data_IF_844271610642
#
_entry.id   IF_844271610642
#
_cell.length_a   1.000
_cell.length_b   1.000
_cell.length_c   1.000
_cell.angle_alpha   90.00
_cell.angle_beta   90.00
_cell.angle_gamma   90.00
#
_symmetry.space_group_name_H-M   'P 1'
#
loop_
_entity.id
_entity.type
_entity.pdbx_description
1 polymer ?
#
# COMPACT_ATOMS: atom_id res chain seq x y z
N UNK A 1 -11.99 18.18 -16.41
CA UNK A 1 -11.78 16.35 -16.59
C UNK A 1 -12.74 17.06 -14.94
N UNK A 2 -14.35 16.70 -14.62
CA UNK A 2 -14.83 16.91 -13.40
C UNK A 2 -14.28 16.00 -12.08
N UNK A 3 -13.73 16.31 -11.14
CA UNK A 3 -12.95 15.64 -10.42
C UNK A 3 -13.64 14.33 -9.88
N UNK A 4 -13.34 13.04 -9.99
CA UNK A 4 -13.95 12.21 -9.53
C UNK A 4 -13.86 12.23 -8.00
N UNK A 5 -15.06 12.33 -6.86
CA UNK A 5 -14.99 12.09 -5.74
C UNK A 5 -14.51 10.13 -5.15
N UNK A 6 -14.30 10.47 -4.09
CA UNK A 6 -14.53 8.96 -3.85
C UNK A 6 -16.08 7.87 -4.04
N UNK A 7 -16.47 8.72 -3.72
CA UNK A 7 -18.00 8.73 -4.07
C UNK A 7 -18.46 7.91 -5.07
N UNK A 8 -18.57 9.03 -6.15
CA UNK A 8 -18.44 8.40 -7.52
C UNK A 8 -17.88 7.56 -8.21
N UNK A 9 -16.75 7.75 -7.76
CA UNK A 9 -15.84 5.98 -8.20
C UNK A 9 -16.18 5.02 -7.44
N UNK A 10 -16.62 5.01 -6.61
CA UNK A 10 -17.14 3.49 -6.03
C UNK A 10 -18.57 3.12 -6.36
N UNK A 11 -19.18 4.09 -6.74
CA UNK A 11 -20.71 3.82 -7.61
C UNK A 11 -20.13 3.48 -8.94
N UNK A 12 -19.30 3.60 -9.69
CA UNK A 12 -18.37 3.66 -11.09
C UNK A 12 -18.27 1.84 -10.78
N UNK A 13 -17.49 1.46 -10.20
CA UNK A 13 -16.26 0.41 -9.80
C UNK A 13 -17.74 -0.56 -9.47
N UNK A 14 -18.68 -0.49 -8.68
CA UNK A 14 -19.76 -0.98 -8.71
C UNK A 14 -20.25 -1.88 -10.02
N UNK A 15 -20.19 -1.01 -10.98
CA UNK A 15 -21.34 -1.40 -12.33
C UNK A 15 -20.35 -2.24 -13.08
N UNK A 16 -19.03 -2.20 -12.53
CA UNK A 16 -18.04 -3.02 -13.15
C UNK A 16 -17.87 -4.40 -13.11
N UNK A 17 -18.46 -5.53 -13.42
CA UNK A 17 -18.09 -6.94 -13.49
C UNK A 17 -16.76 -7.04 -12.64
N UNK A 18 -16.54 -7.80 -11.41
CA UNK A 18 -15.98 -8.52 -10.99
C UNK A 18 -14.37 -8.58 -12.19
N UNK A 19 -14.33 -9.83 -13.19
CA UNK A 19 -13.43 -9.77 -13.95
C UNK A 19 -13.24 -9.19 -14.81
N UNK A 20 -14.04 -7.83 -15.03
CA UNK A 20 -13.56 -7.08 -15.61
C UNK A 20 -12.43 -5.66 -14.80
N UNK A 21 -13.02 -5.48 -14.13
CA UNK A 21 -12.46 -4.37 -12.68
C UNK A 21 -10.75 -4.37 -13.25
N UNK A 22 -9.84 -5.29 -13.13
CA UNK A 22 -9.06 -4.95 -13.38
C UNK A 22 -8.49 -4.35 -14.29
N UNK A 23 -9.12 -4.88 -15.89
CA UNK A 23 -8.64 -4.06 -17.19
C UNK A 23 -9.36 -3.00 -17.04
N UNK A 24 -10.46 -2.66 -16.30
CA UNK A 24 -11.15 -1.12 -16.28
C UNK A 24 -10.50 -0.54 -15.38
N UNK A 25 -9.54 -1.03 -14.27
CA UNK A 25 -8.38 0.30 -13.36
C UNK A 25 -7.72 0.23 -14.80
N UNK A 26 -6.74 -0.41 -14.98
CA UNK A 26 -5.36 -0.20 -15.37
C UNK A 26 -6.07 0.68 -17.06
N UNK A 27 -7.03 0.61 -17.65
CA UNK A 27 -7.28 1.71 -18.70
C UNK A 27 -7.26 3.03 -18.36
N UNK A 28 -8.38 3.32 -17.14
CA UNK A 28 -8.66 4.36 -16.96
C UNK A 28 -7.69 5.16 -15.78
N UNK A 29 -6.23 4.34 -15.39
CA UNK A 29 -4.72 4.87 -14.60
C UNK A 29 -3.75 4.87 -15.73
N UNK A 30 -4.02 4.60 -17.30
CA UNK A 30 -2.45 4.50 -18.19
C UNK A 30 -2.09 3.40 -17.55
N UNK A 31 -2.33 1.89 -16.90
CA UNK A 31 -1.03 1.14 -16.84
C UNK A 31 -0.86 0.33 -18.43
N UNK A 32 -1.84 0.07 -19.44
CA UNK A 32 -1.43 -0.55 -20.34
C UNK A 32 -0.33 -1.46 -20.66
N UNK A 33 0.52 -0.17 -20.46
CA UNK A 33 2.08 -0.25 -20.29
C UNK A 33 3.07 -0.19 -19.24
N UNK A 34 3.72 -1.30 -18.86
CA UNK A 34 4.59 -1.21 -17.64
C UNK A 34 5.88 -1.45 -18.10
N UNK A 35 6.77 -0.48 -17.73
CA UNK A 35 7.86 -0.38 -17.49
C UNK A 35 8.65 -2.25 -17.55
N UNK A 36 9.70 -2.85 -18.23
CA UNK A 36 10.00 -4.31 -17.90
C UNK A 36 10.81 -3.65 -16.51
N UNK A 37 11.18 -5.15 -15.82
CA UNK A 37 12.00 -4.92 -14.57
C UNK A 37 13.50 -4.37 -15.26
N UNK A 38 14.14 -3.45 -14.29
CA UNK A 38 15.49 -3.09 -14.48
C UNK A 38 16.34 -3.54 -13.58
N UNK A 39 18.16 -3.28 -13.95
CA UNK A 39 18.75 -3.62 -12.90
C UNK A 39 19.26 -2.99 -11.60
N UNK A 40 18.33 -2.38 -11.68
CA UNK A 40 17.50 -1.78 -10.28
C UNK A 40 16.95 -2.81 -9.15
N UNK A 41 16.29 -3.96 -9.77
CA UNK A 41 15.60 -4.75 -9.06
C UNK A 41 16.62 -5.52 -8.18
N UNK A 42 16.72 -5.25 -6.88
CA UNK A 42 17.86 -6.66 -6.65
C UNK A 42 17.03 -7.64 -6.33
N UNK A 43 18.77 -8.59 -6.23
CA UNK A 43 18.21 -10.09 -6.07
C UNK A 43 17.30 -10.33 -4.57
N UNK A 44 16.82 -11.27 -5.22
CA UNK A 44 15.60 -12.11 -4.20
C UNK A 44 14.40 -11.15 -4.54
N UNK A 45 13.99 -10.00 -4.75
CA UNK A 45 12.74 -9.16 -5.00
C UNK A 45 12.44 -10.04 -6.21
N UNK A 46 10.50 -9.85 -6.02
CA UNK A 46 9.72 -10.33 -6.98
C UNK A 46 9.55 -9.38 -8.13
N UNK A 47 9.71 -10.05 -9.40
CA UNK A 47 9.21 -8.92 -10.69
C UNK A 47 8.17 -8.24 -10.46
N UNK A 48 7.88 -6.94 -11.40
CA UNK A 48 6.59 -6.23 -11.04
C UNK A 48 5.37 -6.69 -11.47
N UNK A 49 3.90 -7.47 -10.35
CA UNK A 49 2.99 -7.82 -10.89
C UNK A 49 2.16 -7.15 -9.69
N UNK A 50 1.20 -6.48 -10.91
CA UNK A 50 0.05 -5.84 -10.31
C UNK A 50 -0.63 -6.72 -9.16
N UNK A 51 -1.39 -5.94 -7.80
CA UNK A 51 -1.77 -6.40 -7.22
C UNK A 51 -3.52 -6.83 -7.39
N UNK A 52 -4.18 -7.15 -7.71
CA UNK A 52 -5.97 -7.71 -8.24
C UNK A 52 -6.53 -6.73 -7.09
N UNK A 53 -7.57 -6.03 -8.39
CA UNK A 53 -8.31 -4.67 -7.48
C UNK A 53 -9.31 -5.50 -6.81
N UNK A 54 -9.93 -7.03 -6.31
CA UNK A 54 -10.72 -7.56 -5.40
C UNK A 54 -9.73 -7.61 -4.08
N UNK A 55 -8.21 -7.70 -4.36
CA UNK A 55 -7.66 -7.72 -3.10
C UNK A 55 -7.09 -6.90 -2.47
N UNK A 56 -6.90 -5.35 -3.42
CA UNK A 56 -6.85 -4.19 -3.07
C UNK A 56 -8.19 -3.81 -1.97
N UNK A 57 -9.20 -4.11 -2.78
CA UNK A 57 -10.83 -4.21 -1.89
C UNK A 57 -10.70 -4.61 -0.63
N UNK A 58 -10.37 -5.65 -0.93
CA UNK A 58 -9.96 -6.42 0.84
C UNK A 58 -9.66 -6.06 1.83
N UNK A 59 -8.35 -5.76 1.33
CA UNK A 59 -7.24 -5.37 2.35
C UNK A 59 -8.18 -3.59 2.71
N UNK A 60 -8.30 -3.01 1.68
CA UNK A 60 -9.19 -1.34 2.56
C UNK A 60 -10.44 -1.57 3.21
N UNK A 61 -11.22 -2.53 3.19
CA UNK A 61 -12.15 -2.65 4.09
C UNK A 61 -11.82 -3.63 5.36
N UNK A 62 -10.99 -4.04 5.12
CA UNK A 62 -10.61 -5.07 6.34
C UNK A 62 -9.78 -4.16 7.19
N UNK A 63 -8.49 -3.22 6.85
CA UNK A 63 -8.29 -2.42 7.62
C UNK A 63 -8.76 -1.02 8.02
N UNK A 64 -9.92 -0.94 7.07
CA UNK A 64 -11.02 -0.15 8.03
C UNK A 64 -10.20 1.41 7.22
N UNK A 65 -9.83 1.34 6.19
CA UNK A 65 -8.91 2.71 5.51
C UNK A 65 -9.92 4.06 5.26
N UNK A 66 -9.58 4.86 5.72
CA UNK A 66 -10.44 6.28 5.78
C UNK A 66 -9.18 7.49 4.82
N UNK A 67 -10.57 8.40 4.78
CA UNK A 67 -9.45 9.75 4.00
C UNK A 67 -8.70 10.26 5.41
N UNK A 68 -8.78 9.83 6.45
CA UNK A 68 -8.29 10.64 7.35
C UNK A 68 -6.75 10.05 7.50
N UNK A 69 -6.27 8.70 7.27
CA UNK A 69 -5.56 7.97 7.38
C UNK A 69 -4.10 8.39 6.13
N UNK A 70 -3.07 7.71 6.65
CA UNK A 70 -1.89 7.78 5.47
C UNK A 70 -1.63 6.60 4.88
N UNK A 71 -1.65 6.29 3.66
CA UNK A 71 -1.39 4.46 2.89
C UNK A 71 -0.28 4.56 2.33
N UNK A 72 0.28 4.00 2.90
CA UNK A 72 1.54 3.89 2.03
C UNK A 72 2.35 1.90 1.95
N UNK A 73 1.77 1.97 0.47
CA UNK A 73 2.61 0.86 -0.20
C UNK A 73 4.22 0.47 -0.82
N UNK A 74 4.31 -0.38 0.00
CA UNK A 74 5.84 -0.90 -0.10
C UNK A 74 5.77 -1.76 -1.02
N UNK A 75 6.56 -1.60 -1.72
CA UNK A 75 6.99 -1.84 -3.20
C UNK A 75 5.92 -1.67 -4.01
N UNK A 76 5.81 -0.49 -4.45
CA UNK A 76 4.44 0.26 -4.93
C UNK A 76 4.17 -0.13 -6.24
N UNK A 77 5.30 -0.62 -7.31
CA UNK A 77 5.72 -0.49 -8.20
C UNK A 77 5.35 0.81 -9.59
N UNK A 78 4.16 0.35 -10.51
CA UNK A 78 3.54 1.28 -10.92
C UNK A 78 2.36 2.00 -10.76
N UNK A 79 2.24 1.85 -9.58
CA UNK A 79 1.32 3.02 -8.56
C UNK A 79 -0.10 2.51 -8.64
N UNK A 80 -0.54 1.07 -9.41
CA UNK A 80 -1.54 0.48 -9.29
C UNK A 80 -2.76 0.70 -7.83
N UNK A 81 -2.05 0.00 -7.00
CA UNK A 81 -2.60 0.22 -5.52
C UNK A 81 -2.69 1.46 -4.96
N UNK A 82 -1.84 2.40 -4.67
CA UNK A 82 -2.03 3.68 -4.55
C UNK A 82 -3.13 4.67 -5.07
N UNK A 83 -3.24 4.78 -6.51
CA UNK A 83 -4.31 5.36 -7.53
C UNK A 83 -5.38 4.21 -6.90
N UNK A 84 -5.59 3.26 -6.83
CA UNK A 84 -6.82 2.59 -6.47
C UNK A 84 -7.39 3.14 -4.79
N UNK A 85 -6.19 2.81 -4.10
CA UNK A 85 -6.77 3.28 -2.43
C UNK A 85 -7.05 4.66 -2.77
N UNK A 86 -6.07 5.27 -2.75
CA UNK A 86 -6.79 7.29 -3.22
C UNK A 86 -8.28 7.33 -3.94
N UNK A 87 -8.30 6.38 -4.70
CA UNK A 87 -9.58 6.98 -5.26
C UNK A 87 -11.11 5.85 -4.95
N UNK A 88 -10.63 5.15 -3.92
CA UNK A 88 -11.55 4.48 -2.91
C UNK A 88 -11.87 5.32 -1.80
N UNK A 89 -11.13 5.82 -1.25
CA UNK A 89 -11.16 6.44 0.14
C UNK A 89 -10.75 8.11 0.18
N UNK A 90 -10.01 8.60 -0.28
CA UNK A 90 -9.81 9.81 -0.48
C UNK A 90 -8.33 10.08 0.59
N UNK A 91 -7.50 9.03 0.79
CA UNK A 91 -6.68 9.04 1.66
C UNK A 91 -5.60 9.10 1.16
N UNK A 92 -4.43 10.11 2.08
CA UNK A 92 -2.90 10.47 1.25
C UNK A 92 -2.54 9.39 1.41
N UNK A 93 -1.54 9.06 0.01
CA UNK A 93 -0.96 7.90 -0.35
C UNK A 93 0.14 7.80 -0.78
N UNK A 94 1.07 6.52 -0.48
CA UNK A 94 2.68 7.17 -0.59
C UNK A 94 3.17 5.94 -1.13
N UNK A 95 3.88 5.72 -2.35
CA UNK A 95 4.13 4.79 -2.65
C UNK A 95 5.43 4.44 -2.67
N UNK A 96 6.48 3.91 -2.20
CA UNK A 96 7.58 3.24 -2.21
C UNK A 96 7.96 2.42 -3.12
N UNK A 97 8.86 2.60 -4.08
CA UNK A 97 9.60 1.84 -5.44
C UNK A 97 10.99 1.90 -5.85
N UNK A 98 11.25 1.46 -5.51
CA UNK A 98 13.33 1.36 -5.97
C UNK A 98 13.32 0.96 -7.48
N UNK A 99 12.70 0.65 -8.09
CA UNK A 99 13.01 0.81 -9.91
C UNK A 99 12.40 2.22 -10.30
N UNK A 100 13.33 2.84 -10.96
CA UNK A 100 13.27 4.13 -10.91
C UNK A 100 12.35 4.74 -12.35
N UNK A 101 11.99 3.35 -13.14
CA UNK A 101 11.29 3.44 -14.39
C UNK A 101 9.93 3.68 -13.93
N UNK A 102 9.82 2.37 -12.76
CA UNK A 102 8.05 2.62 -12.23
C UNK A 102 7.58 3.27 -11.68
N UNK A 103 8.37 3.95 -10.90
CA UNK A 103 8.29 5.34 -10.43
C UNK A 103 7.83 6.62 -11.01
N UNK A 104 8.34 6.61 -12.14
CA UNK A 104 8.51 7.70 -13.12
C UNK A 104 7.00 7.72 -14.07
N UNK A 105 6.70 6.25 -14.02
CA UNK A 105 5.61 5.99 -14.55
C UNK A 105 4.51 5.93 -13.57
N UNK A 106 3.93 5.54 -12.71
CA UNK A 106 3.41 6.13 -11.50
C UNK A 106 3.07 7.66 -11.10
N UNK A 107 4.56 8.00 -11.29
CA UNK A 107 4.16 10.06 -11.13
C UNK A 107 3.45 10.39 -11.91
N UNK A 108 4.14 9.76 -13.29
CA UNK A 108 2.85 10.67 -14.61
C UNK A 108 1.43 10.19 -14.80
N UNK A 109 1.16 9.45 -14.28
CA UNK A 109 -0.12 8.70 -13.80
C UNK A 109 -0.61 9.52 -12.91
N UNK A 110 -0.24 9.83 -11.69
CA UNK A 110 -0.99 10.51 -10.62
C UNK A 110 -1.05 12.10 -11.03
N UNK A 111 0.09 12.73 -11.90
CA UNK A 111 0.27 13.73 -12.21
C UNK A 111 -1.35 13.97 -13.60
N UNK A 112 -1.48 12.94 -14.47
CA UNK A 112 -2.22 12.69 -15.79
C UNK A 112 -3.71 12.71 -15.04
N UNK A 113 -3.91 12.07 -14.02
CA UNK A 113 -5.08 11.90 -13.47
C UNK A 113 -5.55 13.29 -12.30
N UNK A 114 -4.69 14.52 -12.76
CA UNK A 114 -4.37 15.55 -11.68
C UNK A 114 -4.84 15.04 -9.71
N UNK A 115 -4.15 13.98 -9.38
CA UNK A 115 -4.76 13.13 -7.83
C UNK A 115 -3.47 14.36 -7.17
N UNK A 116 -4.24 14.97 -6.24
CA UNK A 116 -3.48 15.25 -5.18
C UNK A 116 -3.26 14.94 -4.32
N UNK A 117 -2.91 15.02 -3.35
CA UNK A 117 -2.17 13.89 -1.96
C UNK A 117 -1.66 12.19 -1.84
N UNK A 118 -1.22 12.55 -3.18
CA UNK A 118 -0.03 11.05 -3.85
C UNK A 118 0.86 11.38 -4.15
N UNK A 119 2.64 10.46 -3.55
CA UNK A 119 3.54 10.75 -3.87
C UNK A 119 4.03 9.22 -3.97
N UNK A 120 4.83 9.26 -4.64
CA UNK A 120 6.21 8.37 -4.66
C UNK A 120 7.48 8.35 -4.77
N UNK A 121 7.91 7.90 -3.70
CA UNK A 121 9.60 7.88 -3.06
C UNK A 121 10.21 7.12 -4.02
N UNK A 122 11.47 7.18 -4.50
CA UNK A 122 12.23 6.24 -5.66
C UNK A 122 13.10 6.13 -4.44
N UNK A 123 13.47 4.55 -3.98
CA UNK A 123 14.42 3.95 -3.56
C UNK A 123 13.90 2.87 -2.09
N UNK A 124 15.02 2.00 -2.11
CA UNK A 124 14.71 1.32 -1.31
C UNK A 124 13.92 1.08 -0.04
N UNK A 125 13.19 0.58 0.27
CA UNK A 125 11.77 0.32 1.52
C UNK A 125 12.50 0.28 2.14
N UNK A 126 13.53 -0.88 2.71
CA UNK A 126 14.28 -0.88 4.19
C UNK A 126 15.19 0.04 4.22
N UNK A 127 15.41 1.10 3.42
CA UNK A 127 16.16 2.00 3.67
C UNK A 127 14.86 3.57 3.91
N UNK A 128 14.15 3.60 3.12
CA UNK A 128 12.96 5.05 3.46
C UNK A 128 11.90 4.57 4.56
N UNK A 129 11.83 3.36 4.57
CA UNK A 129 10.17 3.33 5.42
C UNK A 129 10.32 4.39 6.78
N UNK A 130 11.76 3.52 7.63
CA UNK A 130 12.10 5.01 8.91
C UNK A 130 11.92 6.09 8.87
N UNK A 131 11.93 7.11 7.87
CA UNK A 131 11.64 8.42 7.41
C UNK A 131 9.91 8.61 7.11
N UNK A 132 9.48 7.62 6.39
CA UNK A 132 7.92 8.20 6.25
C UNK A 132 7.20 7.86 7.89
N UNK A 133 7.87 8.85 8.83
CA UNK A 133 6.53 8.90 9.62
C UNK A 133 5.40 9.37 10.51
N UNK A 134 4.69 9.55 9.09
CA UNK A 134 3.37 9.99 8.93
C UNK A 134 2.60 8.52 8.39
N UNK A 135 3.13 7.72 7.98
CA UNK A 135 2.12 6.60 7.76
C UNK A 135 1.18 5.65 8.89
N UNK A 136 0.25 4.85 8.52
CA UNK A 136 -1.02 4.63 9.55
C UNK A 136 -1.30 3.40 9.20
N UNK A 137 -1.88 3.21 7.88
CA UNK A 137 -1.52 1.96 6.90
C UNK A 137 -0.14 1.29 6.00
N UNK A 138 0.05 0.30 6.04
CA UNK A 138 1.22 -0.41 5.53
C UNK A 138 0.55 -1.27 4.51
N UNK A 139 0.91 -1.41 3.33
CA UNK A 139 0.50 -2.36 2.57
C UNK A 139 1.60 -2.91 2.26
N UNK A 140 2.10 -4.21 1.70
CA UNK A 140 2.79 -4.91 1.25
C UNK A 140 2.45 -6.66 0.87
N UNK A 141 2.05 -6.18 -0.70
CA UNK A 141 2.08 -7.76 -1.93
C UNK A 141 3.73 -7.94 -2.16
N UNK A 142 3.94 -8.65 -1.16
CA UNK A 142 5.35 -9.69 -1.45
C UNK A 142 6.47 -9.05 -2.16
N UNK A 143 6.75 -7.86 -1.49
CA UNK A 143 7.94 -7.19 -1.83
C UNK A 143 8.88 -7.79 -2.10
N UNK A 144 9.44 -8.36 -1.12
CA UNK A 144 10.56 -9.08 -0.46
C UNK A 144 10.24 -9.70 0.57
N UNK A 145 11.27 -10.49 1.45
CA UNK A 145 11.63 -11.43 2.67
C UNK A 145 13.12 -11.47 2.97
N UNK A 146 13.54 -11.68 3.88
CA UNK A 146 14.54 -12.53 4.71
C UNK A 146 14.95 -10.57 5.38
N UNK A 147 16.37 -10.13 5.72
CA UNK A 147 16.42 -8.94 6.39
C UNK A 147 16.01 -8.19 6.05
N UNK A 148 15.63 -7.83 4.74
CA UNK A 148 14.77 -6.54 3.70
C UNK A 148 13.50 -6.31 4.99
N UNK A 149 12.78 -7.31 5.02
CA UNK A 149 11.23 -7.48 5.37
C UNK A 149 11.59 -7.26 7.17
N UNK A 150 12.47 -7.64 7.75
CA UNK A 150 12.94 -7.85 8.89
C UNK A 150 13.27 -5.91 9.03
N UNK A 151 14.14 -6.16 8.64
CA UNK A 151 14.38 -4.31 8.65
C UNK A 151 13.31 -3.20 8.68
N UNK A 152 12.43 -3.66 7.56
CA UNK A 152 10.97 -3.20 7.57
C UNK A 152 9.93 -3.19 9.10
N UNK A 153 10.12 -4.85 9.17
CA UNK A 153 9.15 -4.55 10.37
C UNK A 153 9.75 -3.71 11.53
N UNK A 154 11.02 -3.78 11.84
CA UNK A 154 11.73 -3.06 13.16
C UNK A 154 11.44 -1.07 12.66
N UNK A 155 11.25 -0.98 11.82
CA UNK A 155 11.24 0.11 11.64
C UNK A 155 9.42 0.26 11.97
N UNK A 156 8.66 -0.40 11.39
CA UNK A 156 7.11 -0.47 11.63
C UNK A 156 7.00 -0.43 12.89
N UNK A 157 8.18 -1.51 13.96
CA UNK A 157 7.59 -1.24 15.30
C UNK A 157 8.15 0.35 16.42
N UNK A 158 8.76 0.77 15.69
CA UNK A 158 9.70 2.15 16.09
C UNK A 158 8.21 3.02 16.14
N UNK A 159 7.36 3.12 14.86
CA UNK A 159 6.18 3.75 14.75
C UNK A 159 4.77 3.32 15.37
N UNK A 160 5.24 2.05 15.68
CA UNK A 160 4.08 1.50 16.27
C UNK A 160 4.43 1.57 18.16
N UNK A 161 5.18 1.84 18.25
CA UNK A 161 5.52 2.48 19.76
C UNK A 161 4.91 3.95 19.88
N UNK A 162 4.80 4.66 19.17
CA UNK A 162 4.57 5.91 18.94
C UNK A 162 2.46 6.05 18.64
N UNK A 163 2.04 5.40 18.13
CA UNK A 163 0.95 5.33 17.39
C UNK A 163 0.23 4.08 16.73
N UNK A 164 -1.06 3.75 17.04
CA UNK A 164 -1.43 2.33 16.63
C UNK A 164 -1.06 2.66 15.20
N UNK A 165 -1.17 1.55 14.16
CA UNK A 165 -1.20 1.06 12.69
C UNK A 165 -1.39 0.15 12.05
N UNK A 166 -1.85 -0.40 11.18
CA UNK A 166 -2.01 -1.15 10.61
C UNK A 166 -1.12 -1.64 9.47
N UNK A 167 -0.95 -3.24 9.61
CA UNK A 167 -0.61 -3.97 8.20
C UNK A 167 -1.21 -4.89 7.47
N UNK A 168 -1.13 -4.41 6.09
CA UNK A 168 -1.72 -5.37 5.28
C UNK A 168 -0.65 -6.00 4.32
N UNK A 169 -1.29 -7.50 4.30
CA UNK A 169 0.18 -8.64 4.05
C UNK A 169 -0.81 -9.34 3.06
N UNK A 170 -0.11 -9.28 1.94
CA UNK A 170 -0.82 -10.37 0.91
C UNK A 170 0.66 -11.37 0.46
N UNK A 171 0.12 -12.64 0.18
CA UNK A 171 0.84 -14.00 -0.06
C UNK A 171 2.22 -13.49 0.14
N UNK A 172 2.03 -13.47 1.82
CA UNK A 172 3.11 -13.44 2.47
C UNK A 172 2.94 -14.52 3.45
N UNK A 173 3.95 -15.14 4.05
CA UNK A 173 3.67 -16.34 4.97
C UNK A 173 3.14 -15.44 6.25
N UNK A 174 2.24 -15.52 7.34
CA UNK A 174 2.08 -14.44 9.19
C UNK A 174 3.27 -14.09 9.30
N UNK A 175 3.18 -13.16 9.65
CA UNK A 175 3.94 -12.28 10.30
C UNK A 175 4.30 -12.50 11.82
N UNK A 176 5.08 -13.18 12.58
CA UNK A 176 5.40 -13.23 13.86
C UNK A 176 5.75 -12.16 14.59
N UNK A 177 5.55 -11.23 15.24
CA UNK A 177 6.21 -10.44 15.94
C UNK A 177 5.03 -9.75 17.43
N UNK A 178 5.70 -10.00 18.54
CA UNK A 178 4.71 -9.65 19.61
C UNK A 178 4.49 -8.46 19.72
N UNK A 179 4.20 -7.46 18.98
CA UNK A 179 3.94 -6.40 19.15
C UNK A 179 2.56 -6.28 17.69
N UNK A 180 2.39 -7.17 17.16
CA UNK A 180 1.32 -7.58 15.87
C UNK A 180 0.41 -8.38 16.47
N UNK A 181 -1.09 -7.60 16.26
CA UNK A 181 -2.12 -8.98 16.32
C UNK A 181 -2.94 -8.77 15.10
N UNK A 182 -2.66 -10.11 15.08
CA UNK A 182 -3.54 -10.43 13.47
C UNK A 182 -4.87 -10.76 13.43
N UNK A 183 -5.53 -10.02 12.84
CA UNK A 183 -7.13 -9.41 12.99
C UNK A 183 -7.76 -10.89 12.14
N UNK A 184 -8.94 -11.32 12.58
CA UNK A 184 -9.52 -12.73 12.06
C UNK A 184 -9.59 -12.63 10.52
N UNK A 185 -9.33 -13.47 10.06
CA UNK A 185 -9.11 -13.37 8.59
C UNK A 185 -10.21 -13.39 8.03
N UNK A 186 -10.68 -12.64 6.66
CA UNK A 186 -11.59 -12.61 5.69
C UNK A 186 -11.22 -13.22 4.65
N UNK A 187 -10.18 -13.72 4.02
CA UNK A 187 -9.40 -14.20 2.90
C UNK A 187 -8.42 -15.44 3.21
N UNK A 188 -8.22 -16.23 2.47
CA UNK A 188 -6.71 -16.89 2.52
C UNK A 188 -5.45 -16.01 2.05
N UNK A 189 -5.43 -15.17 1.52
CA UNK A 189 -4.62 -14.60 0.61
C UNK A 189 -4.22 -13.08 1.26
N UNK A 190 -4.50 -12.97 1.99
CA UNK A 190 -5.00 -11.61 3.03
C UNK A 190 -4.68 -11.70 4.41
N UNK A 191 -3.48 -11.23 5.47
CA UNK A 191 -3.65 -11.09 6.10
C UNK A 191 -3.77 -9.71 6.76
N UNK A 192 -4.03 -9.45 7.88
CA UNK A 192 -4.33 -7.92 7.95
C UNK A 192 -4.00 -8.15 9.61
N UNK A 193 -2.80 -7.01 10.13
CA UNK A 193 -2.64 -7.10 11.49
C UNK A 193 -2.94 -5.40 11.96
N UNK A 194 -3.08 -5.48 13.10
CA UNK A 194 -2.88 -4.24 14.19
C UNK A 194 -2.42 -4.15 14.94
N UNK A 195 -0.86 -2.94 15.03
CA UNK A 195 0.03 -2.83 16.55
C UNK A 195 -0.97 -3.02 17.58
N UNK A 196 -0.06 -3.07 18.98
CA UNK A 196 -0.86 -3.17 20.09
C UNK A 196 -0.54 -1.54 20.35
N UNK A 197 -1.54 -1.15 21.03
CA UNK A 197 -1.42 0.08 21.74
C UNK A 197 -0.29 0.66 22.48
N UNK A 198 0.24 1.77 22.39
CA UNK A 198 1.52 2.60 22.98
C UNK A 198 1.24 2.41 24.13
N UNK A 199 2.08 1.82 25.34
CA UNK A 199 2.10 1.55 26.25
C UNK A 199 1.91 2.98 27.33
N UNK A 200 1.24 3.66 27.06
CA UNK A 200 0.67 4.45 27.62
C UNK A 200 1.10 4.43 29.37
N UNK A 201 2.72 5.34 29.36
CA UNK A 201 2.79 5.32 30.93
C UNK A 201 2.25 5.87 32.00
N UNK A 202 1.01 5.51 32.59
CA UNK A 202 0.45 5.85 33.74
C UNK A 202 1.80 6.42 34.61
N UNK A 203 2.36 7.08 34.84
CA UNK A 203 2.94 8.13 35.90
C UNK A 203 1.94 7.65 36.98
N UNK A 204 2.04 6.87 37.97
CA UNK A 204 1.55 6.75 39.27
C UNK A 204 2.44 8.00 40.13
N UNK A 205 2.02 9.29 40.20
CA UNK A 205 2.55 10.13 41.20
C UNK A 205 2.61 9.20 42.44
#
# INVERSE_FOLDING_TARGET
MNRTTPADFRAELEQIPTGARDAWLDALCGIDETPDDGAALPRGCVPYLPCPVATVLAAVQHASVTSDEVFVDVGSGAGRTVLLVHLLTGAECIGLEIQPALVTAARGRAESLQLERIRFEQGDAAELLGSITIGTVFFLYCPFSGERLDRVLDDLEAMARARQIRICCVQMPPIERPWLVRLPATSVELDVYRSTPPVLGFDTA
#
